data_IF_274400949034
#
_entry.id   IF_274400949034
#
_cell.length_a   1.000
_cell.length_b   1.000
_cell.length_c   1.000
_cell.angle_alpha   90.00
_cell.angle_beta   90.00
_cell.angle_gamma   90.00
#
_symmetry.space_group_name_H-M   'P 1'
#
loop_
_entity.id
_entity.type
_entity.pdbx_description
1 polymer ?
#
# COMPACT_ATOMS: atom_id res chain seq x y z
N UNK A 1 4.57 6.98 8.19
CA UNK A 1 4.85 5.98 8.64
C UNK A 1 5.78 5.21 7.70
N UNK A 2 6.00 3.57 8.57
CA UNK A 2 6.81 2.91 8.27
C UNK A 2 6.48 1.19 8.74
N UNK A 3 6.37 0.41 7.91
CA UNK A 3 5.49 -1.21 8.21
C UNK A 3 7.22 -1.67 8.74
N UNK A 4 7.12 -2.62 9.98
CA UNK A 4 8.54 -2.28 10.45
C UNK A 4 8.69 -4.50 10.76
N UNK A 5 7.47 -4.86 10.94
CA UNK A 5 7.55 -6.74 10.59
C UNK A 5 6.34 -6.97 10.03
N UNK A 6 6.47 -8.28 9.80
CA UNK A 6 4.94 -8.94 9.35
C UNK A 6 5.78 -10.68 9.60
N UNK A 7 4.62 -10.82 10.37
CA UNK A 7 4.54 -12.81 10.55
C UNK A 7 3.38 -13.37 10.27
N UNK A 8 3.60 -14.59 9.47
CA UNK A 8 2.84 -15.08 8.66
C UNK A 8 2.76 -16.70 9.32
N UNK A 9 1.78 -16.56 10.11
CA UNK A 9 1.30 -17.65 10.68
C UNK A 9 0.76 -18.52 9.35
N UNK A 10 0.23 -18.48 8.57
CA UNK A 10 -1.26 -18.97 7.56
C UNK A 10 -1.14 -18.20 6.66
N UNK A 11 -0.64 -18.34 5.50
CA UNK A 11 -1.22 -17.69 4.40
C UNK A 11 -0.85 -18.78 2.75
N UNK A 12 -2.13 -18.76 2.28
CA UNK A 12 -1.48 -20.02 0.83
C UNK A 12 -0.97 -21.08 1.21
N UNK A 13 0.36 -20.84 0.24
CA UNK A 13 1.26 -22.06 0.01
C UNK A 13 2.82 -21.26 0.71
N UNK A 14 2.67 -20.51 1.82
CA UNK A 14 3.88 -19.98 2.03
C UNK A 14 3.65 -20.92 3.69
N UNK A 15 4.74 -21.27 3.58
CA UNK A 15 5.63 -21.95 5.08
C UNK A 15 5.12 -21.35 6.59
N UNK A 16 4.44 -21.85 7.41
CA UNK A 16 3.94 -21.02 8.45
C UNK A 16 5.30 -20.44 9.22
N UNK A 17 5.11 -19.55 10.05
CA UNK A 17 5.88 -18.91 11.03
C UNK A 17 6.92 -18.29 10.82
N UNK A 18 6.73 -17.48 9.17
CA UNK A 18 7.85 -16.61 8.60
C UNK A 18 7.54 -15.43 9.48
N UNK A 19 9.20 -14.72 9.27
CA UNK A 19 8.91 -13.61 10.04
C UNK A 19 9.80 -12.75 9.14
N UNK A 20 9.01 -11.68 8.79
CA UNK A 20 10.02 -10.59 8.04
C UNK A 20 10.18 -9.30 8.86
N UNK A 21 11.52 -8.62 9.10
CA UNK A 21 11.67 -7.24 9.21
C UNK A 21 12.21 -6.56 8.16
N UNK A 22 11.56 -5.00 8.07
CA UNK A 22 12.09 -4.68 6.87
C UNK A 22 12.81 -3.17 7.19
N UNK A 23 13.78 -2.78 6.29
CA UNK A 23 14.16 -1.75 6.28
C UNK A 23 12.89 -0.39 6.35
N UNK A 24 13.87 0.67 6.77
CA UNK A 24 13.13 1.77 6.88
C UNK A 24 12.72 2.52 5.46
N UNK A 25 13.51 2.40 4.66
CA UNK A 25 13.78 2.97 3.04
C UNK A 25 13.61 2.54 2.15
N UNK A 26 14.03 1.35 1.42
CA UNK A 26 14.68 0.10 0.62
C UNK A 26 14.41 -1.19 1.45
N UNK A 27 13.87 -1.89 0.54
CA UNK A 27 13.38 -3.09 0.88
C UNK A 27 13.18 -4.12 -0.71
N UNK A 28 14.58 -4.93 -1.15
CA UNK A 28 14.45 -5.82 -2.36
C UNK A 28 13.86 -7.03 -1.71
N UNK A 29 12.96 -7.38 -2.89
CA UNK A 29 12.22 -8.57 -2.90
C UNK A 29 12.76 -9.74 -4.20
N UNK A 30 13.56 -10.34 -2.88
CA UNK A 30 14.29 -11.22 -4.63
C UNK A 30 14.27 -12.63 -4.58
N UNK A 31 14.52 -13.25 -5.48
CA UNK A 31 14.25 -15.21 -5.75
C UNK A 31 13.60 -14.95 -7.30
N UNK A 32 13.70 -16.49 -7.40
CA UNK A 32 13.69 -16.67 -8.89
C UNK A 32 11.81 -17.01 -9.31
N UNK A 33 11.92 -16.77 -10.52
CA UNK A 33 10.15 -16.60 -10.96
C UNK A 33 9.47 -18.14 -10.47
N UNK A 34 8.54 -17.97 -9.98
CA UNK A 34 7.79 -19.01 -8.79
C UNK A 34 7.98 -18.43 -7.63
N UNK A 35 8.77 -18.33 -6.71
CA UNK A 35 9.46 -17.80 -5.40
C UNK A 35 8.10 -17.47 -4.58
N UNK A 36 7.26 -16.71 -4.67
CA UNK A 36 5.94 -16.05 -4.98
C UNK A 36 6.35 -14.20 -4.08
N UNK A 37 7.62 -13.58 -5.25
CA UNK A 37 7.28 -12.64 -4.84
C UNK A 37 6.62 -11.45 -5.15
N UNK A 38 5.56 -11.95 -6.42
CA UNK A 38 4.53 -11.04 -6.74
C UNK A 38 3.60 -11.31 -6.00
N UNK A 39 3.69 -12.21 -4.82
CA UNK A 39 2.66 -13.14 -4.08
C UNK A 39 2.90 -12.02 -2.65
N UNK A 40 4.11 -11.71 -2.69
CA UNK A 40 4.37 -11.06 -1.22
C UNK A 40 4.24 -9.42 -1.35
N UNK A 41 4.40 -9.21 -1.97
CA UNK A 41 4.19 -7.89 -2.87
C UNK A 41 2.10 -7.41 -2.55
N UNK A 42 1.70 -8.37 -3.05
CA UNK A 42 0.06 -8.21 -2.76
C UNK A 42 -0.09 -8.70 -1.58
N UNK A 43 0.56 -8.96 -0.51
CA UNK A 43 0.11 -9.28 0.67
C UNK A 43 0.84 -8.08 1.36
N UNK A 44 2.00 -7.34 1.22
CA UNK A 44 2.23 -6.27 1.45
C UNK A 44 1.31 -4.85 1.20
N UNK A 45 0.73 -4.83 -0.23
CA UNK A 45 -0.32 -4.24 -0.45
C UNK A 45 -1.66 -4.22 -0.01
N UNK A 46 -1.79 -5.52 0.78
CA UNK A 46 -3.05 -5.84 1.59
C UNK A 46 -3.00 -5.26 3.18
N UNK A 47 -1.27 -5.62 3.28
CA UNK A 47 -1.45 -4.64 4.58
C UNK A 47 -1.16 -3.27 4.96
N UNK A 48 -0.12 -3.05 3.94
CA UNK A 48 -0.25 -1.49 3.90
C UNK A 48 -2.04 -1.01 3.46
N UNK A 49 -2.40 -1.24 2.95
CA UNK A 49 -4.12 -0.64 3.08
C UNK A 49 -4.79 -1.19 3.89
N UNK A 50 -4.60 -2.19 4.86
CA UNK A 50 -5.53 -3.25 6.05
C UNK A 50 -6.67 -3.52 5.30
N UNK A 51 -6.40 -4.11 3.86
CA UNK A 51 -7.45 -4.16 3.42
C UNK A 51 -7.46 -6.17 3.09
N UNK A 52 -8.76 -6.64 4.11
CA UNK A 52 -8.42 -8.29 3.68
C UNK A 52 -9.63 -8.26 3.07
N UNK A 53 -10.72 -7.47 2.28
CA UNK A 53 -11.70 -8.24 1.74
C UNK A 53 -11.54 -8.89 0.39
N UNK A 54 -10.45 -9.26 0.01
CA UNK A 54 -10.19 -10.25 -1.17
C UNK A 54 -9.67 -11.29 -0.62
N UNK A 55 -9.77 -11.94 0.96
CA UNK A 55 -9.21 -12.79 1.47
C UNK A 55 -11.23 -13.57 2.66
N UNK A 56 -11.59 -12.59 2.07
CA UNK A 56 -12.69 -13.06 2.81
C UNK A 56 -13.45 -14.94 2.92
N UNK A 57 -12.82 -15.28 2.03
CA UNK A 57 -13.25 -16.98 1.58
C UNK A 57 -11.71 -18.15 2.17
N UNK A 58 -10.70 -17.34 1.93
CA UNK A 58 -9.21 -17.89 2.46
C UNK A 58 -8.63 -17.84 3.88
N UNK A 59 -8.46 -19.28 4.15
CA UNK A 59 -8.13 -19.17 5.65
C UNK A 59 -6.69 -18.35 5.93
N UNK A 60 -6.42 -17.61 6.91
CA UNK A 60 -5.48 -16.48 6.89
C UNK A 60 -4.78 -16.15 8.39
N UNK A 61 -3.92 -16.56 8.81
CA UNK A 61 -3.61 -15.63 10.15
C UNK A 61 -1.99 -14.76 9.88
N UNK A 62 -2.29 -13.41 10.46
CA UNK A 62 -1.14 -12.82 9.92
C UNK A 62 -0.86 -11.73 11.88
N UNK A 63 0.49 -11.47 11.70
CA UNK A 63 0.80 -9.90 12.32
C UNK A 63 1.84 -9.04 11.65
N UNK A 64 1.33 -7.69 11.97
CA UNK A 64 1.96 -6.71 11.72
C UNK A 64 2.53 -5.51 12.44
N UNK A 65 3.84 -4.70 12.05
CA UNK A 65 3.44 -3.47 13.11
C UNK A 65 3.76 -2.76 12.43
N UNK A 66 3.51 -1.72 12.85
CA UNK A 66 3.73 -0.10 11.84
C UNK A 66 4.55 0.88 13.07
N UNK A 67 5.39 1.91 12.38
CA UNK A 67 6.01 2.56 13.79
C UNK A 67 5.19 4.20 13.00
N UNK A 68 4.85 5.04 13.37
CA UNK A 68 4.76 6.60 13.35
C UNK A 68 5.30 7.15 14.14
N UNK A 69 5.60 9.01 14.10
CA UNK A 69 6.32 9.43 14.91
C UNK A 69 4.86 10.01 16.47
N UNK A 70 5.51 9.40 17.57
CA UNK A 70 5.21 9.65 18.69
C UNK A 70 4.01 8.21 18.99
N UNK A 71 3.80 7.10 18.00
CA UNK A 71 3.04 5.99 18.24
C UNK A 71 3.66 4.47 17.41
N UNK A 72 2.99 3.52 18.39
CA UNK A 72 3.57 2.52 17.76
C UNK A 72 2.33 1.83 17.28
N UNK A 73 1.72 0.74 16.65
CA UNK A 73 0.60 -0.25 15.98
C UNK A 73 0.89 -1.36 16.15
N UNK A 74 0.56 -2.66 16.42
CA UNK A 74 0.65 -3.81 16.03
C UNK A 74 -0.74 -4.34 15.76
N UNK A 75 -1.18 -5.05 14.59
CA UNK A 75 -2.12 -5.96 14.40
C UNK A 75 -1.97 -6.96 14.27
N UNK A 76 -3.07 -7.71 15.00
CA UNK A 76 -3.37 -9.43 14.73
C UNK A 76 -4.79 -9.54 13.91
N UNK A 77 -4.53 -9.66 12.75
CA UNK A 77 -5.36 -10.21 11.76
C UNK A 77 -5.73 -11.97 11.41
N UNK A 78 -7.08 -12.70 11.41
CA UNK A 78 -7.01 -14.06 10.92
C UNK A 78 -8.49 -14.19 10.46
N UNK A 79 -8.42 -14.99 9.75
CA UNK A 79 -9.74 -15.78 9.27
C UNK A 79 -9.63 -17.07 9.11
N UNK A 80 -9.99 -17.90 9.98
CA UNK A 80 -9.85 -19.39 10.25
C UNK A 80 -11.26 -20.15 10.54
N UNK A 81 -11.55 -20.98 9.90
CA UNK A 81 -12.50 -22.17 9.94
C UNK A 81 -12.80 -22.37 11.88
N UNK A 82 -14.05 -22.37 12.26
CA UNK A 82 -14.19 -22.58 13.38
C UNK A 82 -13.96 -23.72 14.01
N UNK A 83 -12.71 -24.06 15.03
CA UNK A 83 -12.43 -25.36 15.49
C UNK A 83 -13.66 -26.31 16.02
N UNK A 84 -14.50 -26.97 15.50
CA UNK A 84 -15.27 -27.54 16.31
C UNK A 84 -14.84 -28.88 17.09
N UNK A 85 -13.60 -29.09 17.33
CA UNK A 85 -12.49 -30.00 18.36
C UNK A 85 -12.75 -29.52 19.58
N UNK A 86 -12.79 -28.43 19.84
CA UNK A 86 -12.85 -27.80 21.29
C UNK A 86 -14.35 -27.84 21.79
N UNK A 87 -14.19 -27.98 23.06
CA UNK A 87 -15.53 -27.78 23.59
C UNK A 87 -15.96 -26.63 24.18
N UNK A 88 -16.69 -26.45 23.50
CA UNK A 88 -17.30 -24.89 24.32
C UNK A 88 -17.51 -25.07 25.33
N UNK A 89 -16.56 -24.04 26.19
CA UNK A 89 -16.92 -24.00 27.76
C UNK A 89 -18.43 -24.39 28.24
N UNK A 90 -18.79 -25.19 28.58
CA UNK A 90 -20.05 -25.79 28.87
C UNK A 90 -21.27 -24.59 29.66
N UNK A 91 -21.86 -23.75 28.68
CA UNK A 91 -22.89 -23.13 29.34
C UNK A 91 -24.37 -23.80 29.27
N UNK A 92 -25.17 -24.06 30.23
CA UNK A 92 -26.22 -25.23 30.40
C UNK A 92 -27.11 -24.72 28.73
N UNK A 93 -27.37 -25.56 28.11
CA UNK A 93 -27.95 -26.13 26.76
C UNK A 93 -29.40 -26.55 27.24
N UNK A 94 -30.37 -25.43 26.79
CA UNK A 94 -31.79 -25.89 27.07
C UNK A 94 -31.96 -27.57 25.42
N UNK A 95 -32.76 -28.42 26.11
CA UNK A 95 -33.06 -29.33 25.42
C UNK A 95 -33.72 -28.94 24.21
N UNK A 96 -33.49 -28.80 23.32
CA UNK A 96 -34.38 -28.89 21.70
C UNK A 96 -34.70 -30.00 21.22
N UNK A 97 -35.79 -30.62 21.32
CA UNK A 97 -36.36 -32.41 20.85
C UNK A 97 -36.77 -32.08 19.70
N UNK A 98 -35.62 -32.10 18.43
CA UNK A 98 -35.93 -32.07 17.27
C UNK A 98 -35.01 -32.18 16.38
N UNK A 99 -34.17 -33.17 15.67
CA UNK A 99 -33.26 -33.11 14.42
C UNK A 99 -33.46 -31.95 13.54
N UNK A 100 -33.34 -30.61 13.13
CA UNK A 100 -33.48 -29.98 12.37
C UNK A 100 -32.11 -30.49 11.36
N UNK A 101 -32.65 -31.49 9.99
CA UNK A 101 -31.78 -31.82 9.10
C UNK A 101 -31.56 -30.17 8.17
N UNK A 102 -31.18 -29.39 8.45
CA UNK A 102 -30.44 -28.27 7.43
C UNK A 102 -29.15 -28.37 6.84
N UNK A 103 -29.03 -27.98 5.81
CA UNK A 103 -28.01 -28.53 4.72
C UNK A 103 -26.67 -27.88 5.36
N UNK A 104 -25.88 -28.94 5.48
CA UNK A 104 -24.47 -28.22 5.96
C UNK A 104 -24.12 -27.47 5.04
N UNK A 105 -24.11 -26.07 5.54
CA UNK A 105 -23.39 -25.22 4.28
C UNK A 105 -21.70 -25.17 5.18
N UNK A 106 -20.80 -25.43 4.17
CA UNK A 106 -19.69 -25.56 4.81
C UNK A 106 -19.43 -24.25 5.58
N UNK A 107 -18.35 -24.56 6.24
CA UNK A 107 -18.22 -24.07 7.73
C UNK A 107 -17.34 -22.81 7.06
N UNK A 108 -17.74 -21.70 7.72
CA UNK A 108 -17.44 -20.53 7.08
C UNK A 108 -16.51 -19.71 7.80
N UNK A 109 -15.23 -19.46 7.10
CA UNK A 109 -14.34 -19.06 8.38
C UNK A 109 -14.81 -17.59 9.04
N UNK A 110 -13.93 -17.93 10.30
CA UNK A 110 -14.41 -16.84 11.22
C UNK A 110 -13.35 -15.39 11.45
N UNK A 111 -13.67 -14.33 10.90
CA UNK A 111 -12.82 -13.21 10.92
C UNK A 111 -12.46 -12.93 12.38
N UNK A 112 -11.37 -12.34 12.79
CA UNK A 112 -10.87 -11.90 14.12
C UNK A 112 -9.88 -11.13 14.02
N UNK A 113 -9.69 -9.79 14.24
CA UNK A 113 -8.58 -8.62 14.45
C UNK A 113 -8.08 -8.37 16.07
N UNK A 114 -7.40 -8.11 15.95
CA UNK A 114 -6.84 -6.97 17.56
C UNK A 114 -5.91 -6.25 16.37
N UNK A 115 -6.34 -5.18 17.67
CA UNK A 115 -5.42 -4.01 17.33
C UNK A 115 -4.71 -3.36 18.35
N UNK A 116 -3.74 -3.08 18.56
CA UNK A 116 -2.97 -2.58 19.70
C UNK A 116 -2.05 -1.11 18.91
N UNK A 117 -2.78 0.13 19.94
CA UNK A 117 -1.72 1.01 19.45
C UNK A 117 -1.59 1.68 20.88
N UNK A 118 0.38 1.88 20.73
CA UNK A 118 0.84 2.36 22.23
C UNK A 118 1.11 4.14 21.75
N UNK A 119 0.59 4.80 22.53
CA UNK A 119 0.72 6.34 21.71
C UNK A 119 2.11 6.76 23.51
N UNK A 120 3.08 7.74 22.94
CA UNK A 120 3.96 8.02 23.82
C UNK A 120 3.56 9.44 24.52
N UNK A 121 2.55 9.82 23.90
CA UNK A 121 1.77 11.29 24.53
C UNK A 121 0.22 11.37 24.01
N UNK A 122 -1.02 11.82 24.78
CA UNK A 122 -0.40 11.02 26.34
C UNK A 122 -0.31 9.15 26.46
N UNK A 123 0.85 9.24 27.14
CA UNK A 123 1.16 7.82 27.25
C UNK A 123 0.03 6.67 27.44
N UNK A 124 -0.43 6.12 26.32
CA UNK A 124 -1.57 5.16 26.72
C UNK A 124 -1.76 4.18 25.40
N UNK A 125 -2.14 2.99 26.17
CA UNK A 125 -2.69 1.76 25.30
C UNK A 125 -3.46 1.25 24.60
N UNK A 126 -3.70 1.41 23.68
CA UNK A 126 -5.74 1.06 23.54
C UNK A 126 -5.56 -0.15 22.58
N UNK A 127 -6.45 -1.26 22.60
CA UNK A 127 -6.68 -2.01 22.28
C UNK A 127 -7.91 -2.39 21.78
N UNK A 128 -8.43 -2.62 20.43
CA UNK A 128 -9.27 -2.51 19.53
C UNK A 128 -9.61 -4.39 19.59
N UNK A 129 -10.65 -4.77 19.65
CA UNK A 129 -10.90 -6.01 19.53
C UNK A 129 -12.04 -6.44 18.51
N UNK A 130 -12.33 -6.91 17.29
CA UNK A 130 -13.13 -6.86 16.78
C UNK A 130 -13.59 -8.72 16.30
N UNK A 131 -14.62 -8.73 15.93
CA UNK A 131 -15.04 -10.52 15.23
C UNK A 131 -16.58 -10.13 14.37
N UNK A 132 -17.02 -11.15 13.77
CA UNK A 132 -18.03 -11.09 13.42
C UNK A 132 -19.10 -10.56 14.19
N UNK A 133 -19.22 -10.96 16.00
CA UNK A 133 -20.53 -10.72 16.78
C UNK A 133 -20.07 -8.99 17.24
N UNK A 134 -18.81 -8.02 17.02
CA UNK A 134 -18.95 -7.26 17.19
C UNK A 134 -17.31 -6.48 17.26
N UNK A 135 -17.69 -5.40 18.51
CA UNK A 135 -16.42 -4.96 18.32
C UNK A 135 -15.92 -4.24 19.66
N UNK A 136 -14.69 -4.23 20.62
CA UNK A 136 -14.72 -3.77 21.34
C UNK A 136 -13.31 -2.70 22.25
N UNK A 137 -13.34 -2.39 22.63
CA UNK A 137 -11.85 -1.20 22.80
C UNK A 137 -11.40 -1.14 24.39
N UNK A 138 -10.20 -1.33 24.93
CA UNK A 138 -10.05 -1.58 25.91
C UNK A 138 -9.10 0.10 26.37
N UNK A 139 -8.97 0.54 27.16
CA UNK A 139 -7.68 1.82 27.33
C UNK A 139 -7.04 1.08 28.64
N UNK A 140 -5.74 1.29 28.71
CA UNK A 140 -4.89 0.89 29.88
C UNK A 140 -5.47 -0.51 30.23
N UNK A 141 -5.73 -1.57 29.52
CA UNK A 141 -6.47 -2.66 30.01
C UNK A 141 -7.70 -2.25 30.86
N UNK A 142 -8.55 -1.47 30.50
CA UNK A 142 -9.96 -1.10 30.89
C UNK A 142 -10.95 -1.32 30.36
N UNK A 143 -12.06 -1.61 29.89
CA UNK A 143 -13.08 -1.65 29.13
C UNK A 143 -13.67 -0.52 28.98
N UNK A 144 -13.57 0.27 27.56
CA UNK A 144 -13.98 1.55 27.78
C UNK A 144 -14.96 1.54 26.85
N UNK A 145 -15.29 0.38 26.00
CA UNK A 145 -16.23 0.52 24.87
C UNK A 145 -16.70 -1.32 24.31
N UNK A 146 -17.95 -1.17 24.42
CA UNK A 146 -18.31 -2.69 23.76
C UNK A 146 -19.56 -2.45 22.84
N UNK A 147 -19.97 -3.42 21.45
CA UNK A 147 -20.71 -3.10 20.88
C UNK A 147 -21.09 -4.36 19.51
N UNK A 148 -22.31 -4.70 20.03
CA UNK A 148 -22.49 -6.03 19.11
C UNK A 148 -22.94 -5.30 17.34
N UNK A 149 -21.99 -5.92 16.89
CA UNK A 149 -22.72 -5.43 15.50
C UNK A 149 -22.47 -6.58 14.25
N UNK A 150 -23.56 -6.80 13.69
CA UNK A 150 -23.30 -7.73 12.46
C UNK A 150 -23.11 -6.87 11.31
N UNK A 151 -21.90 -7.53 10.91
CA UNK A 151 -20.84 -6.94 9.37
C UNK A 151 -20.10 -8.05 9.14
N UNK A 152 -19.48 -7.84 7.76
CA UNK A 152 -18.10 -8.06 7.41
C UNK A 152 -16.94 -7.20 7.77
N UNK A 153 -16.28 -7.96 8.91
CA UNK A 153 -14.80 -7.38 9.29
C UNK A 153 -13.81 -7.30 8.32
N UNK A 154 -13.85 -8.14 7.51
CA UNK A 154 -12.48 -7.97 6.29
C UNK A 154 -13.33 -7.34 5.40
N UNK A 155 -14.24 -6.36 5.07
CA UNK A 155 -14.85 -5.96 4.13
C UNK A 155 -15.13 -4.08 4.29
N UNK A 156 -14.27 -3.70 5.73
CA UNK A 156 -13.96 -3.10 6.21
C UNK A 156 -12.11 -2.81 6.56
N UNK A 157 -11.60 -1.48 6.37
CA UNK A 157 -10.22 -1.75 6.49
C UNK A 157 -10.05 -1.52 7.75
N UNK A 158 -9.17 -2.29 8.53
CA UNK A 158 -8.62 -1.85 9.90
C UNK A 158 -8.57 -0.10 10.41
N UNK A 159 -8.16 0.55 9.58
CA UNK A 159 -8.33 1.91 9.26
C UNK A 159 -9.93 2.38 9.38
N UNK A 160 -10.88 1.94 8.57
CA UNK A 160 -12.57 2.32 9.34
C UNK A 160 -12.85 1.71 10.82
N UNK A 161 -12.22 0.72 11.12
CA UNK A 161 -12.74 0.14 12.13
C UNK A 161 -12.16 1.17 13.74
N UNK A 162 -10.80 1.56 13.53
CA UNK A 162 -10.10 2.22 14.27
C UNK A 162 -10.79 3.55 14.03
N UNK A 163 -11.19 4.48 12.95
CA UNK A 163 -11.66 5.49 12.91
C UNK A 163 -13.06 5.12 13.92
N UNK A 164 -14.03 4.51 13.80
CA UNK A 164 -15.38 4.66 14.47
C UNK A 164 -15.25 3.88 16.12
N UNK A 165 -14.50 3.49 16.45
CA UNK A 165 -14.10 3.61 17.72
C UNK A 165 -12.99 4.72 18.31
N UNK A 166 -12.24 5.55 17.28
CA UNK A 166 -12.16 6.74 17.96
C UNK A 166 -12.85 8.14 17.93
N UNK A 167 -13.90 7.96 17.05
CA UNK A 167 -15.07 8.88 17.63
C UNK A 167 -15.76 8.59 18.72
N UNK A 168 -15.58 7.37 20.03
CA UNK A 168 -15.87 7.21 21.47
C UNK A 168 -15.19 7.56 22.06
N UNK A 169 -13.90 7.60 21.99
CA UNK A 169 -13.23 8.01 22.55
C UNK A 169 -12.60 9.17 22.94
N UNK A 170 -12.19 9.78 24.41
CA UNK A 170 -12.05 11.05 24.65
C UNK A 170 -10.85 12.41 23.67
N UNK A 171 -11.49 13.34 24.08
CA UNK A 171 -11.04 14.26 22.31
C UNK A 171 -9.40 14.15 21.87
N UNK A 172 -8.51 14.17 23.17
CA UNK A 172 -7.24 13.62 23.54
C UNK A 172 -6.72 12.67 22.37
N UNK A 173 -7.48 11.64 22.44
CA UNK A 173 -6.92 10.27 21.66
C UNK A 173 -7.42 10.77 20.00
N UNK A 174 -8.66 11.45 20.36
CA UNK A 174 -9.15 11.28 18.63
C UNK A 174 -8.58 12.15 17.89
N UNK A 175 -7.91 13.54 18.08
CA UNK A 175 -6.77 14.46 17.03
C UNK A 175 -5.43 13.65 17.12
N UNK A 176 -5.19 12.94 17.92
CA UNK A 176 -4.18 11.55 17.40
C UNK A 176 -4.12 10.63 16.73
N UNK A 177 -5.26 10.42 16.43
CA UNK A 177 -5.74 8.89 15.71
C UNK A 177 -6.07 9.69 14.52
N UNK A 178 -6.87 11.08 14.57
CA UNK A 178 -6.98 11.64 13.50
C UNK A 178 -5.84 11.98 12.14
N UNK A 179 -4.84 12.39 13.04
CA UNK A 179 -3.01 11.87 11.48
C UNK A 179 -2.97 10.74 11.15
N UNK A 180 -3.15 9.85 12.12
CA UNK A 180 -3.10 8.60 11.28
C UNK A 180 -3.98 8.32 10.41
N UNK A 181 -5.39 8.34 10.52
CA UNK A 181 -6.13 7.83 10.13
C UNK A 181 -6.25 8.93 8.60
N UNK A 182 -5.84 9.91 8.57
CA UNK A 182 -5.78 11.03 7.34
C UNK A 182 -4.40 10.29 6.37
N UNK A 183 -3.36 9.66 6.86
CA UNK A 183 -2.09 9.35 6.41
C UNK A 183 -2.94 7.41 5.79
N UNK A 184 -3.60 6.62 6.42
CA UNK A 184 -4.05 5.38 6.22
C UNK A 184 -5.58 5.12 5.47
N UNK A 185 -6.27 5.83 5.78
CA UNK A 185 -7.44 5.89 5.31
C UNK A 185 -7.32 6.35 3.51
N UNK A 186 -6.72 7.18 3.32
CA UNK A 186 -6.58 8.26 2.19
C UNK A 186 -5.21 7.37 1.36
N UNK A 187 -4.51 6.93 1.26
CA UNK A 187 -3.23 6.52 0.92
C UNK A 187 -2.50 4.85 0.91
N UNK A 188 -3.49 4.19 0.95
CA UNK A 188 -2.94 2.76 0.66
C UNK A 188 -2.28 2.70 -0.85
N UNK A 189 -1.41 2.10 -1.11
CA UNK A 189 -0.05 2.59 -2.26
C UNK A 189 -0.87 1.06 -3.00
N UNK A 190 -1.20 1.28 -3.80
CA UNK A 190 -1.47 0.14 -5.45
C UNK A 190 -0.03 -0.78 -5.65
N UNK A 191 -0.14 -1.91 -6.29
CA UNK A 191 0.94 -1.99 -6.88
C UNK A 191 1.07 -1.37 -7.61
N UNK A 192 2.52 -1.03 -7.98
CA UNK A 192 2.71 -0.68 -9.50
C UNK A 192 3.26 -1.63 -10.15
N UNK A 193 2.62 -2.36 -11.56
CA UNK A 193 3.00 -3.52 -11.85
C UNK A 193 3.74 -2.85 -13.24
N UNK A 194 4.44 -4.24 -13.33
CA UNK A 194 5.72 -4.37 -14.75
C UNK A 194 4.88 -3.86 -16.47
N UNK A 195 3.52 -4.18 -16.31
CA UNK A 195 2.76 -3.47 -17.08
C UNK A 195 2.62 -2.00 -17.47
N UNK A 196 1.52 -1.49 -18.55
CA UNK A 196 1.00 -0.47 -18.20
C UNK A 196 -0.38 -0.22 -17.74
N UNK A 197 -0.35 -1.28 -16.84
CA UNK A 197 -1.98 -1.12 -16.34
C UNK A 197 -2.41 0.12 -15.57
N UNK A 198 -0.77 0.62 -14.86
CA UNK A 198 -1.05 2.06 -13.99
C UNK A 198 -1.09 3.37 -14.93
N UNK A 199 -0.47 3.23 -15.81
CA UNK A 199 -0.82 4.50 -16.98
C UNK A 199 -2.09 3.92 -17.50
N UNK A 200 -2.63 3.05 -17.73
CA UNK A 200 -4.19 2.97 -18.39
C UNK A 200 -5.13 3.55 -17.31
N UNK A 201 -5.09 3.11 -16.20
CA UNK A 201 -5.70 3.68 -14.86
C UNK A 201 -6.09 4.76 -14.66
N UNK A 202 -4.76 5.47 -14.66
CA UNK A 202 -4.58 7.23 -15.02
C UNK A 202 -5.74 7.67 -15.41
N UNK A 203 -5.78 7.25 -16.99
CA UNK A 203 -6.65 8.27 -17.84
C UNK A 203 -7.92 7.47 -17.61
N UNK A 204 -8.64 6.42 -16.86
CA UNK A 204 -9.91 5.87 -16.57
C UNK A 204 -10.21 6.42 -14.95
N UNK A 205 -9.05 7.59 -14.39
CA UNK A 205 -10.02 8.11 -12.68
C UNK A 205 -10.75 9.33 -13.28
N UNK A 206 -11.95 8.99 -12.17
CA UNK A 206 -12.45 9.78 -12.11
C UNK A 206 -12.50 10.65 -11.11
N UNK A 207 -13.25 12.08 -10.50
CA UNK A 207 -12.82 12.43 -9.11
C UNK A 207 -13.92 13.67 -8.67
N UNK A 208 -15.08 13.16 -7.61
CA UNK A 208 -16.13 14.14 -7.20
C UNK A 208 -15.69 15.23 -6.53
N UNK A 209 -16.27 16.19 -6.43
CA UNK A 209 -15.88 17.35 -5.56
C UNK A 209 -17.24 18.09 -5.51
N UNK A 210 -17.73 17.99 -3.52
CA UNK A 210 -18.87 18.62 -3.70
C UNK A 210 -18.55 20.04 -3.20
N UNK A 211 -19.31 21.01 -3.84
CA UNK A 211 -19.31 22.51 -3.43
C UNK A 211 -20.64 22.30 -2.08
N UNK A 212 -20.08 23.25 -1.32
CA UNK A 212 -21.18 24.31 -0.35
C UNK A 212 -21.00 25.35 0.06
N UNK A 213 -21.89 26.10 -0.35
CA UNK A 213 -21.34 28.14 -0.40
C UNK A 213 -20.24 27.73 -1.55
N UNK A 214 -19.10 28.59 -1.15
CA UNK A 214 -18.02 28.68 -1.24
C UNK A 214 -16.81 27.64 -0.89
N UNK A 215 -16.76 26.75 -0.14
CA UNK A 215 -16.32 25.64 0.52
C UNK A 215 -16.00 24.19 -0.89
N UNK A 216 -15.13 23.87 -0.95
CA UNK A 216 -15.06 22.72 -1.20
C UNK A 216 -14.70 21.16 -1.16
N UNK A 217 -15.46 20.10 -0.82
CA UNK A 217 -14.70 18.95 -0.22
C UNK A 217 -14.77 17.70 -1.51
N UNK A 218 -13.55 16.94 -1.05
CA UNK A 218 -13.43 15.56 -2.09
C UNK A 218 -14.34 15.07 -1.64
N UNK A 219 -14.93 14.05 -2.88
CA UNK A 219 -15.47 13.33 -2.50
C UNK A 219 -15.13 11.41 -2.93
N UNK A 220 -14.79 10.85 -1.93
CA UNK A 220 -14.44 9.56 -2.09
C UNK A 220 -12.60 9.32 -2.04
N UNK A 221 -11.80 8.24 -1.82
CA UNK A 221 -10.76 7.70 -1.54
C UNK A 221 -10.23 7.82 -3.27
N UNK A 222 -9.14 8.48 -3.73
CA UNK A 222 -8.82 8.56 -5.17
C UNK A 222 -7.37 8.49 -5.13
N UNK A 223 -6.70 7.57 -6.10
CA UNK A 223 -5.43 7.90 -6.24
C UNK A 223 -5.01 8.88 -7.04
N UNK A 224 -5.26 10.05 -6.99
CA UNK A 224 -4.20 11.56 -6.92
C UNK A 224 -3.21 12.18 -6.91
N UNK A 225 -2.63 12.47 -7.51
CA UNK A 225 -1.63 13.32 -7.20
C UNK A 225 -1.56 14.19 -5.72
N UNK A 226 -0.89 14.29 -4.57
CA UNK A 226 -1.49 14.96 -3.42
C UNK A 226 -1.90 16.64 -3.57
N UNK A 227 -0.97 17.01 -4.18
CA UNK A 227 -1.01 18.39 -5.24
C UNK A 227 -2.46 18.95 -6.07
N UNK A 228 -3.01 17.38 -6.82
CA UNK A 228 -4.04 17.71 -8.06
C UNK A 228 -5.14 18.00 -7.03
N UNK A 229 -6.01 17.76 -6.08
CA UNK A 229 -7.49 18.04 -5.29
C UNK A 229 -7.62 19.73 -4.92
N UNK A 230 -6.24 20.02 -4.64
CA UNK A 230 -6.13 21.79 -3.96
C UNK A 230 -6.00 22.30 -5.40
N UNK A 231 -5.76 22.35 -7.13
CA UNK A 231 -5.53 22.75 -8.02
C UNK A 231 -6.54 22.73 -9.09
N UNK A 232 -7.75 21.07 -8.19
CA UNK A 232 -9.31 21.25 -9.02
C UNK A 232 -9.89 22.02 -8.00
N UNK A 233 -9.79 22.50 -6.97
CA UNK A 233 -10.61 23.54 -5.93
C UNK A 233 -10.77 25.02 -6.51
N UNK A 234 -9.02 25.45 -7.19
CA UNK A 234 -8.74 26.84 -7.19
C UNK A 234 -9.07 26.70 -8.63
N UNK A 235 -9.29 25.76 -9.56
CA UNK A 235 -9.57 26.34 -10.16
C UNK A 235 -10.95 25.85 -11.30
N UNK A 236 -11.66 25.57 -10.11
CA UNK A 236 -12.92 24.98 -9.97
C UNK A 236 -14.03 26.22 -11.29
N UNK A 237 -13.89 27.14 -11.17
CA UNK A 237 -14.52 28.32 -11.66
C UNK A 237 -14.45 28.47 -13.42
N UNK A 238 -12.83 28.36 -13.52
CA UNK A 238 -12.16 27.95 -14.84
C UNK A 238 -12.48 26.53 -15.79
N UNK A 239 -12.76 25.38 -14.68
CA UNK A 239 -13.08 23.77 -15.62
C UNK A 239 -15.27 24.71 -15.92
N UNK A 240 -15.53 25.17 -15.21
CA UNK A 240 -17.47 25.41 -15.01
C UNK A 240 -17.11 26.38 -16.69
N UNK A 241 -16.51 27.65 -16.64
CA UNK A 241 -16.17 27.82 -17.81
C UNK A 241 -15.85 27.50 -19.52
N UNK A 242 -14.68 26.51 -18.97
CA UNK A 242 -14.02 26.12 -20.29
C UNK A 242 -14.51 24.21 -20.40
N UNK A 243 -14.88 24.20 -19.73
CA UNK A 243 -15.23 22.48 -20.08
C UNK A 243 -13.98 21.59 -18.81
N UNK A 244 -12.72 22.14 -18.70
CA UNK A 244 -11.47 21.46 -18.96
C UNK A 244 -10.65 22.28 -17.92
N UNK A 245 -9.41 21.87 -17.38
CA UNK A 245 -8.41 22.29 -16.23
C UNK A 245 -6.95 21.75 -17.33
N UNK A 246 -5.97 22.81 -17.82
CA UNK A 246 -5.00 22.62 -18.41
C UNK A 246 -4.04 22.84 -17.26
N UNK A 247 -2.22 22.13 -16.95
CA UNK A 247 -2.29 21.99 -15.78
C UNK A 247 -0.51 21.46 -16.54
N UNK A 248 0.10 23.31 -17.01
CA UNK A 248 1.96 23.17 -17.38
C UNK A 248 2.93 22.14 -16.46
N UNK A 249 3.66 21.81 -17.08
CA UNK A 249 4.59 20.72 -16.47
C UNK A 249 5.73 21.68 -15.61
N UNK A 250 5.58 23.17 -15.65
CA UNK A 250 6.47 24.51 -14.90
C UNK A 250 5.47 24.73 -13.88
N UNK A 251 4.02 24.91 -13.83
CA UNK A 251 3.44 25.12 -12.76
C UNK A 251 3.26 24.77 -11.25
N UNK A 252 4.15 23.40 -11.35
CA UNK A 252 4.15 22.63 -10.08
C UNK A 252 5.48 22.19 -9.82
N UNK A 253 6.41 22.70 -8.71
CA UNK A 253 7.83 22.62 -8.65
C UNK A 253 7.87 20.91 -8.14
N UNK A 254 8.64 20.34 -8.86
CA UNK A 254 8.99 18.58 -8.79
C UNK A 254 7.58 17.85 -8.72
N UNK A 255 6.71 18.18 -9.53
CA UNK A 255 5.28 17.62 -9.82
C UNK A 255 5.76 16.77 -10.54
N UNK A 256 4.96 15.01 -10.83
CA UNK A 256 5.25 14.45 -12.02
C UNK A 256 5.94 14.62 -13.55
N UNK A 257 5.17 15.82 -13.85
CA UNK A 257 5.07 16.29 -14.92
C UNK A 257 6.29 17.07 -15.52
N UNK A 258 6.26 17.93 -14.45
CA UNK A 258 8.27 18.48 -14.76
C UNK A 258 9.20 17.68 -14.93
N UNK A 259 9.04 16.05 -14.09
CA UNK A 259 10.40 15.47 -13.94
C UNK A 259 10.19 14.69 -15.01
N UNK A 260 9.24 14.11 -15.38
CA UNK A 260 8.81 13.42 -16.91
C UNK A 260 9.47 14.17 -17.98
N UNK A 261 9.27 15.58 -18.59
CA UNK A 261 9.63 16.34 -19.88
C UNK A 261 10.98 16.65 -19.06
N UNK A 262 11.79 16.62 -18.51
CA UNK A 262 13.12 16.42 -17.92
C UNK A 262 13.85 15.55 -18.22
N UNK A 263 13.50 14.47 -17.38
CA UNK A 263 13.81 12.76 -17.68
C UNK A 263 13.43 12.54 -19.43
N UNK A 264 12.80 12.63 -20.01
CA UNK A 264 12.17 12.14 -20.84
C UNK A 264 12.93 13.13 -22.20
N UNK A 265 13.73 14.30 -21.67
CA UNK A 265 14.21 15.01 -22.81
C UNK A 265 13.02 16.05 -23.65
N UNK A 266 11.76 16.28 -23.31
CA UNK A 266 11.15 16.92 -24.10
C UNK A 266 10.96 18.14 -23.42
N UNK A 267 10.58 19.46 -24.45
CA UNK A 267 10.52 21.04 -24.21
C UNK A 267 9.36 21.16 -23.37
N UNK A 268 7.91 20.41 -23.72
CA UNK A 268 7.15 20.71 -22.42
C UNK A 268 6.30 19.66 -22.42
N UNK A 269 5.02 19.59 -21.54
CA UNK A 269 4.60 18.98 -20.79
C UNK A 269 3.22 19.44 -20.28
N UNK A 270 1.96 19.00 -21.09
CA UNK A 270 0.83 19.71 -20.44
C UNK A 270 -0.16 18.54 -19.61
N UNK A 271 -0.79 18.68 -18.73
CA UNK A 271 -2.04 17.74 -18.12
C UNK A 271 -2.92 18.09 -18.08
N UNK A 272 -3.73 17.21 -18.87
CA UNK A 272 -5.29 18.66 -18.96
C UNK A 272 -6.26 17.28 -18.30
N UNK A 273 -7.01 17.97 -17.22
CA UNK A 273 -8.26 17.29 -16.62
C UNK A 273 -9.57 17.74 -17.20
N UNK A 274 -11.05 16.71 -17.41
CA UNK A 274 -11.86 17.44 -17.83
C UNK A 274 -13.08 17.50 -16.73
N UNK A 275 -14.22 18.62 -16.93
CA UNK A 275 -14.97 18.95 -16.70
C UNK A 275 -15.89 17.14 -16.81
N UNK A 276 -16.54 16.58 -16.58
CA UNK A 276 -17.74 15.16 -17.09
C UNK A 276 -19.18 15.84 -16.58
N UNK A 277 -19.34 16.00 -15.37
CA UNK A 277 -20.40 16.30 -14.48
C UNK A 277 -20.55 17.47 -14.11
N UNK A 278 -21.78 18.29 -14.13
CA UNK A 278 -21.97 19.58 -13.14
C UNK A 278 -23.76 19.46 -12.42
N UNK A 279 -23.14 19.01 -11.30
CA UNK A 279 -25.05 19.22 -10.67
C UNK A 279 -24.84 20.12 -9.35
N UNK A 280 -26.14 20.97 -9.69
CA UNK A 280 -26.47 22.61 -8.53
C UNK A 280 -27.55 21.94 -7.70
N UNK A 281 -27.22 21.84 -6.35
CA UNK A 281 -28.56 21.86 -5.78
C UNK A 281 -28.71 22.99 -4.66
N UNK A 282 -29.64 22.85 -3.47
CA UNK A 282 -30.16 24.48 -2.60
C UNK A 282 -28.51 24.14 -1.35
N UNK A 283 -28.22 25.19 -1.34
CA UNK A 283 -26.72 25.24 -0.53
C UNK A 283 -25.72 24.44 -1.09
N UNK A 284 -25.96 24.02 -2.07
CA UNK A 284 -24.33 23.86 -3.03
C UNK A 284 -24.31 22.80 -4.35
N UNK A 285 -23.40 22.34 -4.83
CA UNK A 285 -23.18 21.79 -6.03
C UNK A 285 -22.17 20.45 -6.04
N UNK A 286 -21.89 19.37 -7.28
CA UNK A 286 -21.13 18.37 -7.42
C UNK A 286 -20.89 18.45 -8.49
N UNK A 287 -19.55 18.73 -8.97
CA UNK A 287 -18.45 18.77 -9.96
C UNK A 287 -17.96 17.22 -10.28
N UNK A 288 -17.68 16.58 -11.14
CA UNK A 288 -17.08 15.06 -11.48
C UNK A 288 -15.80 15.79 -12.52
N UNK A 289 -14.69 15.27 -12.43
CA UNK A 289 -13.92 15.41 -13.20
C UNK A 289 -13.05 13.99 -13.60
N UNK A 290 -12.72 14.07 -14.62
CA UNK A 290 -11.45 12.93 -15.22
C UNK A 290 -11.16 13.03 -16.76
N UNK A 291 -11.16 11.40 -17.26
CA UNK A 291 -10.86 11.54 -18.93
C UNK A 291 -9.00 12.81 -18.89
N UNK A 292 -8.42 12.18 -17.86
CA UNK A 292 -6.71 12.32 -17.37
C UNK A 292 -6.03 12.09 -18.55
N UNK A 293 -5.98 13.80 -19.39
CA UNK A 293 -4.89 13.06 -20.73
C UNK A 293 -3.88 13.72 -20.47
N UNK A 294 -3.04 13.70 -21.41
CA UNK A 294 -1.18 14.31 -21.27
C UNK A 294 -1.09 14.68 -22.94
N UNK A 295 -0.41 15.77 -22.82
CA UNK A 295 0.05 16.35 -24.17
C UNK A 295 1.42 16.85 -24.07
N UNK A 296 2.41 16.82 -25.06
CA UNK A 296 3.77 16.98 -24.78
C UNK A 296 4.29 17.83 -26.10
N UNK A 297 5.43 18.41 -26.11
CA UNK A 297 6.12 19.19 -27.09
C UNK A 297 7.48 18.83 -26.87
N UNK A 298 8.26 18.35 -28.20
CA UNK A 298 9.55 17.98 -28.15
C UNK A 298 10.25 19.28 -28.64
N UNK A 299 11.92 19.88 -28.04
CA UNK A 299 12.45 20.94 -28.13
C UNK A 299 12.26 21.37 -29.52
N UNK A 300 12.21 20.58 -30.61
CA UNK A 300 11.81 20.66 -32.04
C UNK A 300 10.57 21.48 -32.48
N UNK A 301 9.41 21.53 -31.67
CA UNK A 301 8.04 22.14 -31.68
C UNK A 301 7.45 20.88 -32.22
N UNK A 302 7.27 19.83 -32.48
CA UNK A 302 6.82 18.94 -32.74
C UNK A 302 5.61 18.34 -31.44
N UNK A 303 4.37 18.23 -31.82
CA UNK A 303 3.27 18.08 -30.76
C UNK A 303 3.32 16.69 -30.68
N UNK A 304 3.71 15.86 -29.35
CA UNK A 304 3.14 14.47 -28.90
C UNK A 304 1.53 14.35 -28.55
N UNK A 305 1.01 13.42 -28.53
CA UNK A 305 0.06 12.78 -28.15
C UNK A 305 0.39 11.13 -27.41
N UNK A 306 -0.22 10.86 -26.61
CA UNK A 306 -0.23 9.59 -25.97
C UNK A 306 0.33 8.36 -26.93
N UNK A 307 0.07 8.59 -27.81
CA UNK A 307 0.02 7.47 -29.03
C UNK A 307 1.70 7.32 -29.32
N UNK A 308 2.19 8.51 -29.13
CA UNK A 308 3.57 8.49 -30.00
C UNK A 308 4.70 8.24 -28.76
N UNK A 309 3.96 8.48 -27.34
CA UNK A 309 4.57 7.97 -26.35
C UNK A 309 5.18 6.23 -26.30
N UNK A 310 6.61 6.15 -26.57
CA UNK A 310 7.07 4.56 -26.22
C UNK A 310 6.46 4.15 -25.19
N UNK A 311 6.91 2.49 -25.07
CA UNK A 311 6.58 1.82 -24.15
C UNK A 311 7.33 2.55 -22.48
N UNK A 312 8.53 2.62 -22.43
CA UNK A 312 9.28 2.91 -21.66
C UNK A 312 9.03 4.43 -20.23
N UNK A 313 8.39 5.48 -22.09
CA UNK A 313 7.97 6.73 -21.65
C UNK A 313 6.66 6.61 -20.46
N UNK A 314 5.67 5.96 -21.48
CA UNK A 314 4.32 5.75 -20.50
C UNK A 314 4.39 4.98 -18.99
N UNK A 315 5.49 3.89 -19.15
CA UNK A 315 5.74 3.40 -17.74
C UNK A 315 6.83 4.55 -16.92
N UNK A 316 7.29 5.17 -17.31
CA UNK A 316 8.13 6.07 -16.49
C UNK A 316 7.23 7.46 -16.10
N UNK A 317 6.30 7.51 -17.03
CA UNK A 317 5.06 8.75 -16.97
C UNK A 317 4.36 7.93 -15.69
N UNK A 318 3.41 7.16 -15.86
CA UNK A 318 2.84 6.55 -14.76
C UNK A 318 3.36 6.01 -13.30
N UNK A 319 4.90 5.92 -13.71
CA UNK A 319 5.56 5.97 -12.11
C UNK A 319 5.48 7.32 -11.52
N UNK A 320 6.35 8.19 -12.33
CA UNK A 320 6.37 9.30 -11.77
C UNK A 320 5.01 9.91 -11.29
N UNK A 321 4.02 9.56 -11.75
CA UNK A 321 2.72 9.83 -11.26
C UNK A 321 2.46 8.85 -10.01
N UNK A 322 2.53 7.98 -9.91
CA UNK A 322 2.13 7.35 -8.66
C UNK A 322 3.42 7.64 -7.81
N UNK A 323 4.49 7.83 -7.79
CA UNK A 323 5.42 8.74 -6.89
C UNK A 323 4.95 9.93 -6.27
N UNK A 324 4.28 10.47 -6.83
CA UNK A 324 2.96 12.18 -6.41
C UNK A 324 1.97 11.32 -5.77
N UNK A 325 1.39 10.55 -5.87
CA UNK A 325 0.12 9.40 -5.49
C UNK A 325 0.81 9.14 -3.85
N UNK A 326 1.55 8.90 -4.02
CA UNK A 326 1.76 7.83 -2.68
C UNK A 326 3.38 8.29 -2.16
N UNK A 327 2.31 9.16 -0.77
CA UNK A 327 3.90 9.66 -0.25
C UNK A 327 4.84 8.99 1.20
N UNK A 328 4.11 8.11 1.26
CA UNK A 328 4.87 7.32 2.94
C UNK A 328 5.63 5.91 2.14
N UNK A 329 5.27 5.45 0.65
CA UNK A 329 4.81 4.03 0.69
C UNK A 329 5.30 3.92 -0.57
N UNK A 330 6.11 3.00 -1.36
CA UNK A 330 6.09 2.22 -3.11
C UNK A 330 5.83 1.02 -2.96
N UNK A 331 5.27 0.43 -3.61
CA UNK A 331 5.18 -1.30 -4.08
C UNK A 331 5.08 -1.28 -5.52
N UNK A 332 6.52 -1.80 -6.16
CA UNK A 332 6.44 -1.96 -6.97
C UNK A 332 7.01 -3.31 -7.64
N UNK A 333 6.44 -3.74 -9.21
CA UNK A 333 6.96 -5.12 -9.61
C UNK A 333 7.90 -4.37 -10.54
N UNK A 334 9.07 -5.34 -10.55
CA UNK A 334 9.72 -4.96 -11.88
C UNK A 334 10.07 -3.82 -11.88
N UNK A 335 10.43 -2.84 -11.21
CA UNK A 335 10.87 -1.65 -10.96
C UNK A 335 11.52 -1.14 -11.93
N UNK A 336 12.91 -1.51 -12.46
CA UNK A 336 13.12 -1.40 -13.85
C UNK A 336 13.27 -1.54 -15.38
N UNK A 337 12.08 -2.43 -15.33
CA UNK A 337 11.57 -3.40 -16.38
C UNK A 337 11.27 -2.05 -17.43
N UNK A 338 11.90 -2.36 -18.67
CA UNK A 338 11.83 -1.15 -19.82
C UNK A 338 12.14 0.46 -19.60
N UNK A 339 13.29 0.50 -18.57
CA UNK A 339 13.59 2.08 -18.46
C UNK A 339 14.93 1.67 -18.81
N UNK A 340 15.06 3.09 -19.51
CA UNK A 340 16.24 3.13 -19.72
C UNK A 340 17.38 3.36 -18.15
N UNK A 341 18.97 3.12 -18.20
CA UNK A 341 19.61 3.40 -17.28
C UNK A 341 19.45 4.46 -16.72
N UNK A 342 19.76 5.80 -17.54
CA UNK A 342 19.43 6.83 -16.31
C UNK A 342 18.07 7.20 -16.13
N UNK A 343 17.43 6.66 -16.48
CA UNK A 343 15.87 6.76 -15.71
C UNK A 343 15.62 6.05 -14.74
N UNK A 344 16.25 4.64 -14.49
CA UNK A 344 16.45 3.80 -13.28
C UNK A 344 17.04 4.44 -12.10
N UNK A 345 18.05 5.25 -12.32
CA UNK A 345 19.07 5.78 -11.61
C UNK A 345 18.04 7.03 -11.16
N UNK A 346 17.13 7.76 -12.01
CA UNK A 346 16.62 8.96 -11.67
C UNK A 346 15.49 8.54 -10.55
N UNK A 347 14.73 7.57 -10.96
CA UNK A 347 14.03 6.67 -9.91
C UNK A 347 14.33 6.30 -9.00
N UNK A 348 14.98 5.68 -8.80
CA UNK A 348 15.80 5.39 -7.52
C UNK A 348 16.04 6.36 -6.16
N UNK A 349 16.77 7.46 -7.07
CA UNK A 349 16.80 8.68 -6.32
C UNK A 349 15.69 9.33 -6.04
N UNK A 350 14.62 9.33 -6.09
CA UNK A 350 12.99 9.81 -6.73
C UNK A 350 12.10 8.93 -5.05
N UNK A 351 12.82 7.68 -4.94
CA UNK A 351 12.16 7.11 -3.66
C UNK A 351 12.13 7.82 -2.64
N UNK A 352 13.49 8.34 -2.09
CA UNK A 352 13.55 9.18 -1.35
C UNK A 352 13.33 8.82 0.26
N UNK A 353 12.33 9.41 1.07
CA UNK A 353 12.06 9.40 2.50
C UNK A 353 10.70 7.67 2.54
N UNK A 354 10.32 7.49 1.38
CA UNK A 354 9.42 6.11 1.59
C UNK A 354 9.97 5.34 1.65
N UNK A 355 8.82 4.34 2.48
CA UNK A 355 9.24 3.11 2.44
C UNK A 355 9.04 1.67 1.08
N UNK A 356 10.10 1.96 0.37
CA UNK A 356 9.81 1.27 -1.26
C UNK A 356 10.06 -0.40 -0.73
N UNK A 357 8.49 -1.19 -1.51
CA UNK A 357 8.76 -2.37 -1.76
C UNK A 357 9.33 -2.56 -2.92
N UNK A 358 10.52 -3.19 -3.50
CA UNK A 358 10.51 -3.44 -5.40
C UNK A 358 11.14 -4.57 -5.37
N UNK A 359 10.62 -5.24 -6.34
CA UNK A 359 11.33 -6.36 -7.05
C UNK A 359 12.17 -5.82 -8.19
N UNK A 360 13.21 -6.56 -9.15
CA UNK A 360 14.11 -6.54 -10.08
C UNK A 360 14.60 -8.22 -10.59
N UNK A 361 14.20 -8.42 -11.89
CA UNK A 361 15.03 -9.43 -12.46
C UNK A 361 16.21 -8.55 -13.30
N UNK A 362 16.23 -7.45 -13.45
CA UNK A 362 16.75 -6.27 -14.17
C UNK A 362 17.87 -6.32 -13.13
N UNK A 363 19.57 -6.49 -13.35
CA UNK A 363 20.62 -6.17 -12.53
C UNK A 363 20.55 -4.55 -12.53
N UNK A 364 20.30 -4.00 -13.26
CA UNK A 364 20.33 -2.30 -13.45
C UNK A 364 19.83 -1.81 -12.34
N UNK A 365 18.75 -2.34 -11.52
CA UNK A 365 18.40 -1.85 -10.77
C UNK A 365 19.48 -1.58 -9.54
N UNK A 366 20.22 -2.67 -9.32
CA UNK A 366 21.27 -2.69 -8.11
C UNK A 366 22.37 -2.37 -8.23
N UNK A 367 22.44 -1.30 -9.46
CA UNK A 367 23.53 -0.60 -9.77
C UNK A 367 23.38 0.50 -8.87
N UNK A 368 22.05 1.08 -8.54
CA UNK A 368 22.08 2.36 -8.13
C UNK A 368 21.75 2.36 -6.64
N UNK A 369 21.54 0.69 -6.02
CA UNK A 369 21.14 0.26 -4.60
C UNK A 369 22.61 0.72 -3.81
N UNK A 370 22.40 1.37 -2.56
CA UNK A 370 23.05 1.01 -1.84
C UNK A 370 22.58 0.63 -0.44
N UNK A 371 23.94 0.00 0.59
CA UNK A 371 23.92 0.00 1.75
C UNK A 371 24.73 0.54 2.98
N UNK A 372 24.33 1.40 3.79
CA UNK A 372 24.97 1.72 5.17
C UNK A 372 25.96 0.82 5.92
N UNK A 373 25.29 -0.22 5.66
CA UNK A 373 25.88 -1.28 6.88
C UNK A 373 25.52 -2.48 6.79
N UNK A 374 25.82 -3.31 7.36
CA UNK A 374 25.03 -5.36 7.15
C UNK A 374 23.81 -5.31 7.88
N UNK A 375 23.40 -4.50 8.84
CA UNK A 375 22.41 -4.51 9.20
C UNK A 375 20.88 -4.18 8.65
N UNK A 376 21.27 -3.09 7.96
CA UNK A 376 20.45 -2.39 6.92
C UNK A 376 20.45 -3.29 5.46
N UNK A 377 21.40 -3.86 5.08
CA UNK A 377 21.49 -5.03 4.04
C UNK A 377 20.78 -5.59 4.41
N UNK A 378 20.58 -6.79 5.74
CA UNK A 378 20.00 -7.48 5.82
C UNK A 378 18.44 -7.04 6.15
N UNK A 379 17.75 -6.15 7.14
CA UNK A 379 16.59 -5.22 6.77
C UNK A 379 15.86 -5.63 5.78
N UNK A 380 16.79 -4.44 4.66
CA UNK A 380 16.14 -4.50 3.35
C UNK A 380 16.21 -5.44 2.27
N UNK A 381 16.60 -6.37 2.78
CA UNK A 381 16.71 -7.73 1.35
C UNK A 381 15.60 -8.90 2.20
N UNK A 382 14.60 -9.31 1.28
CA UNK A 382 13.74 -10.42 1.43
C UNK A 382 14.29 -11.45 0.63
N UNK A 383 14.63 -12.42 0.94
CA UNK A 383 14.30 -13.82 0.05
C UNK A 383 13.35 -14.32 0.09
N UNK A 384 12.84 -14.83 -1.43
CA UNK A 384 11.69 -15.53 -1.58
C UNK A 384 12.17 -16.72 -2.55
N UNK A 385 12.06 -17.83 -1.24
CA UNK A 385 12.92 -19.17 -2.14
C UNK A 385 11.59 -20.08 -1.76
N UNK A 386 11.52 -21.54 -2.75
CA UNK A 386 10.86 -22.66 -2.17
C UNK A 386 12.03 -23.93 -1.45
N UNK A 387 11.46 -24.62 -0.67
CA UNK A 387 11.50 -25.17 0.51
C UNK A 387 10.39 -26.53 0.45
N UNK A 388 11.16 -27.65 0.60
CA UNK A 388 9.82 -28.96 1.20
C UNK A 388 9.58 -29.31 2.83
N UNK A 389 8.60 -28.65 3.14
CA UNK A 389 8.18 -28.57 4.31
C UNK A 389 6.71 -29.88 4.61
N UNK A 390 7.09 -30.89 5.01
CA UNK A 390 5.71 -31.44 5.12
C UNK A 390 5.63 -32.97 3.78
N UNK A 391 6.33 -32.89 2.80
CA UNK A 391 6.68 -33.42 1.46
C UNK A 391 6.26 -32.73 0.41
N UNK A 392 5.64 -30.93 0.53
CA UNK A 392 5.27 -30.64 -0.47
C UNK A 392 6.03 -29.63 -0.43
N UNK A 393 6.54 -29.01 -1.66
CA UNK A 393 6.96 -27.43 -1.60
C UNK A 393 6.32 -26.37 -1.38
N UNK A 394 6.72 -25.43 -0.90
CA UNK A 394 6.37 -24.46 -0.30
C UNK A 394 6.66 -22.90 -0.24
N UNK A 395 6.28 -22.03 -0.24
CA UNK A 395 7.42 -20.73 -0.56
C UNK A 395 7.42 -20.50 1.04
N UNK A 396 9.60 -19.75 0.82
CA UNK A 396 9.92 -19.53 1.82
C UNK A 396 10.38 -18.47 1.84
N UNK A 397 9.64 -17.18 2.98
CA UNK A 397 10.09 -15.60 2.79
C UNK A 397 10.94 -15.49 4.37
N UNK A 398 11.96 -14.85 3.36
CA UNK A 398 13.13 -14.73 5.07
C UNK A 398 13.69 -13.46 4.35
N UNK A 399 14.35 -12.84 5.68
CA UNK A 399 15.63 -11.46 5.71
C UNK A 399 17.04 -12.50 5.92
N UNK A 400 17.85 -12.48 5.16
CA UNK A 400 19.26 -12.80 5.33
C UNK A 400 19.66 -13.33 6.73
N UNK A 401 20.35 -14.12 6.78
CA UNK A 401 21.01 -14.71 8.08
C UNK A 401 21.90 -13.30 8.64
N UNK A 402 22.49 -13.29 9.43
CA UNK A 402 23.40 -12.39 10.37
C UNK A 402 24.93 -12.29 9.45
N UNK A 403 24.99 -13.77 9.73
CA UNK A 403 26.45 -14.09 9.00
C UNK A 403 26.30 -13.79 6.96
N UNK A 404 25.39 -13.95 6.39
CA UNK A 404 25.30 -13.79 4.94
C UNK A 404 25.00 -12.50 5.04
N UNK A 405 24.89 -11.97 5.84
CA UNK A 405 24.58 -10.14 5.51
C UNK A 405 25.59 -9.58 5.73
N UNK A 406 26.45 -9.55 6.99
CA UNK A 406 28.08 -9.31 7.15
C UNK A 406 28.98 -9.92 6.26
N UNK A 407 29.02 -10.91 5.33
CA UNK A 407 29.51 -11.29 4.32
C UNK A 407 29.12 -10.41 3.21
N UNK A 408 28.22 -10.65 3.24
CA UNK A 408 27.56 -10.10 1.43
C UNK A 408 27.97 -8.01 2.05
N UNK A 409 27.84 -7.83 2.97
CA UNK A 409 28.04 -6.53 3.00
C UNK A 409 29.75 -5.99 3.01
N UNK A 410 30.58 -7.00 3.70
CA UNK A 410 32.04 -7.21 3.78
C UNK A 410 32.21 -6.70 1.96
N UNK A 411 31.95 -7.88 0.98
CA UNK A 411 31.98 -7.78 -0.12
C UNK A 411 31.61 -6.70 -0.89
N UNK A 412 30.49 -6.20 -0.81
CA UNK A 412 29.99 -4.99 -1.74
C UNK A 412 30.70 -3.67 -1.23
N UNK A 413 31.12 -3.71 0.17
CA UNK A 413 32.53 -2.81 0.52
C UNK A 413 33.67 -2.62 -0.31
N UNK A 414 33.76 -3.66 -0.41
CA UNK A 414 35.51 -3.94 -1.35
C UNK A 414 34.95 -2.95 -2.38
N UNK A 415 34.23 -3.47 -2.94
CA UNK A 415 33.78 -3.04 -4.44
C UNK A 415 34.47 -3.84 -5.59
N UNK A 416 34.66 -4.81 -5.62
CA UNK A 416 35.21 -6.01 -6.58
C UNK A 416 34.57 -6.40 -7.54
N UNK A 417 33.07 -6.56 -7.40
CA UNK A 417 32.18 -6.93 -7.96
C UNK A 417 30.62 -6.03 -7.72
N UNK A 418 29.79 -6.20 -8.95
CA UNK A 418 28.54 -5.62 -8.79
C UNK A 418 27.40 -5.85 -7.57
N UNK A 419 26.54 -5.55 -7.06
CA UNK A 419 25.67 -6.13 -6.32
C UNK A 419 25.05 -7.26 -6.74
N UNK A 420 24.37 -7.07 -7.90
CA UNK A 420 23.77 -8.38 -8.55
C UNK A 420 24.47 -9.53 -8.12
N UNK A 421 25.83 -9.49 -8.77
CA UNK A 421 26.37 -10.59 -8.55
C UNK A 421 26.98 -11.03 -7.36
N UNK A 422 27.23 -10.47 -6.24
CA UNK A 422 27.19 -10.79 -5.35
C UNK A 422 25.86 -11.46 -4.59
N UNK A 423 24.64 -10.78 -4.63
CA UNK A 423 23.53 -11.26 -4.31
C UNK A 423 23.15 -12.68 -4.94
N UNK A 424 23.75 -13.32 -6.10
CA UNK A 424 23.69 -14.43 -6.63
C UNK A 424 24.82 -15.16 -5.93
N UNK A 425 26.01 -14.59 -5.59
CA UNK A 425 26.84 -15.95 -4.84
C UNK A 425 26.67 -16.50 -3.59
N UNK A 426 25.86 -15.37 -3.12
CA UNK A 426 25.11 -15.57 -2.03
C UNK A 426 23.64 -16.47 -1.47
N UNK A 427 23.46 -16.72 -3.07
CA UNK A 427 22.21 -17.47 -2.69
C UNK A 427 20.75 -16.67 -3.00
N UNK A 428 20.67 -15.78 -3.04
CA UNK A 428 19.57 -14.24 -3.00
C UNK A 428 18.71 -13.74 -3.79
N UNK A 429 19.25 -14.06 -5.11
CA UNK A 429 19.01 -13.63 -6.34
C UNK A 429 19.20 -14.62 -7.67
#
# INVERSE_FOLDING_TARGET
MKLTELRIHQYRDVAPGAHLVFGPSLNLVLGENGTGRTTLLDLLTRVLASDFSGLIREEFSLEYAFTFPGMTLQVRVRNTLPDFSRPADAGPEPQALVPRGEPVDAPTPQPFMEVTLELDAPAARLVLRADAQGLAWEVNGQIAYSQTMHWSLLDRTVWVVLFLGAQRLEPEFKERLKELLRRTFLLAPGRFDEGLGTYERISQAQYGMEMRGEEVFPLGLMSLPTWLPGVLRERAEQALATGFIDIRHDELERGFLGRFVTLAGLGAGRFRVELLDKRSYEGGGRLEFGRFGFGFTRRDGAVLSREHLGYGQKRLLSLLYYLDVNEDFLIADELAHALHPRWVEAVVRELGGRQSFVTSQNPLLFEYVTFASADEARASLIHCGLEVHEERERKVWSNPSLDTAERLFGDYRRGGSSLATLLRIHGLW
#
